data_IF_290386798714
#
_entry.id   IF_290386798714
#
_cell.length_a   1.000
_cell.length_b   1.000
_cell.length_c   1.000
_cell.angle_alpha   90.00
_cell.angle_beta   90.00
_cell.angle_gamma   90.00
#
_symmetry.space_group_name_H-M   'P 1'
#
loop_
_entity.id
_entity.type
_entity.pdbx_description
1 polymer ?
#
# COMPACT_ATOMS: atom_id res chain seq x y z
N UNK A 1 6.89 -2.86 80.61
CA UNK A 1 6.13 -1.83 80.94
C UNK A 1 6.37 -0.20 80.71
N UNK A 2 5.39 0.35 79.82
CA UNK A 2 5.39 1.43 79.26
C UNK A 2 6.56 2.37 78.37
N UNK A 3 5.97 3.20 77.56
CA UNK A 3 6.72 4.16 76.75
C UNK A 3 7.39 3.70 76.01
N UNK A 4 7.77 4.51 75.03
CA UNK A 4 7.22 6.13 74.26
C UNK A 4 7.42 5.68 72.47
N UNK A 5 6.56 5.43 71.30
CA UNK A 5 5.87 6.74 70.65
C UNK A 5 6.64 7.20 69.29
N UNK A 6 6.39 7.24 68.10
CA UNK A 6 6.41 7.84 67.30
C UNK A 6 6.82 6.81 66.02
N UNK A 7 6.20 7.15 64.61
CA UNK A 7 5.29 8.36 64.18
C UNK A 7 5.61 7.74 62.58
N UNK A 8 4.08 7.59 61.41
CA UNK A 8 4.09 7.80 60.51
C UNK A 8 3.14 6.27 59.65
N UNK A 9 2.28 6.25 59.00
CA UNK A 9 1.26 7.45 58.68
C UNK A 9 1.14 6.72 57.01
N UNK A 10 0.12 6.28 56.79
CA UNK A 10 -0.88 6.32 55.64
C UNK A 10 0.00 6.13 54.16
N UNK A 11 -0.69 5.43 53.19
CA UNK A 11 -0.72 5.76 52.01
C UNK A 11 -1.05 4.34 51.21
N UNK A 12 -1.96 3.91 51.30
CA UNK A 12 -2.65 2.70 50.44
C UNK A 12 -3.64 3.91 49.56
N UNK A 13 -2.94 4.09 48.28
CA UNK A 13 -4.02 4.37 47.34
C UNK A 13 -3.08 5.37 46.08
N UNK A 14 -3.60 4.44 45.08
CA UNK A 14 -2.66 4.79 43.74
C UNK A 14 -2.38 4.31 42.67
N UNK A 15 -2.80 3.93 41.92
CA UNK A 15 -2.25 3.22 40.33
C UNK A 15 -3.14 3.09 39.76
N UNK A 16 -4.58 3.00 39.88
CA UNK A 16 -5.31 2.92 38.53
C UNK A 16 -5.90 4.91 38.26
N UNK A 17 -5.21 4.40 36.69
CA UNK A 17 -5.74 5.08 35.70
C UNK A 17 -4.83 5.35 34.45
N UNK A 18 -4.51 4.27 33.72
CA UNK A 18 -4.18 4.10 32.59
C UNK A 18 -5.27 4.40 31.70
N UNK A 19 -4.80 5.59 31.43
CA UNK A 19 -5.81 6.46 30.56
C UNK A 19 -6.56 5.77 29.13
N UNK A 20 -8.01 5.79 29.22
CA UNK A 20 -8.72 6.12 28.01
C UNK A 20 -8.74 7.48 28.16
N UNK A 21 -7.87 8.00 26.94
CA UNK A 21 -7.54 9.17 26.06
C UNK A 21 -8.97 8.96 25.32
N UNK A 22 -10.42 9.59 25.80
CA UNK A 22 -11.18 9.95 24.93
C UNK A 22 -10.96 10.88 24.80
N UNK A 23 -10.46 11.25 22.88
CA UNK A 23 -10.59 12.47 22.00
C UNK A 23 -11.74 11.98 21.83
N UNK A 24 -12.89 12.85 22.33
CA UNK A 24 -14.36 13.37 22.70
C UNK A 24 -14.25 14.76 21.33
N UNK A 25 -13.66 14.42 20.33
CA UNK A 25 -14.22 15.34 19.27
C UNK A 25 -15.56 15.01 18.39
N UNK A 26 -16.66 15.74 18.67
CA UNK A 26 -17.98 15.52 18.21
C UNK A 26 -17.65 16.15 16.92
N UNK A 27 -18.24 15.01 15.83
CA UNK A 27 -18.44 15.02 14.38
C UNK A 27 -19.04 15.98 14.04
N UNK A 28 -19.27 17.13 12.99
CA UNK A 28 -20.03 18.35 13.21
C UNK A 28 -21.70 17.25 13.07
N UNK A 29 -22.88 17.65 13.33
CA UNK A 29 -24.32 16.98 13.51
C UNK A 29 -24.41 17.03 12.06
N UNK A 30 -24.66 17.92 11.09
CA UNK A 30 -24.80 17.90 10.12
C UNK A 30 -24.22 17.20 9.20
N UNK A 31 -22.62 16.58 9.24
CA UNK A 31 -22.02 15.68 8.35
C UNK A 31 -22.14 14.75 8.48
N UNK A 32 -22.31 14.51 9.94
CA UNK A 32 -22.87 12.59 10.48
C UNK A 32 -24.21 12.71 10.00
N UNK A 33 -25.23 12.90 10.12
CA UNK A 33 -26.43 13.22 9.36
C UNK A 33 -26.63 13.13 8.01
N UNK A 34 -26.07 13.71 7.07
CA UNK A 34 -25.59 13.60 5.89
C UNK A 34 -25.36 12.49 5.17
N UNK A 35 -24.16 11.87 5.90
CA UNK A 35 -23.34 10.25 5.97
C UNK A 35 -24.29 9.02 6.25
N UNK A 36 -25.36 9.33 7.50
CA UNK A 36 -26.64 8.13 7.41
C UNK A 36 -27.89 8.21 6.53
N UNK A 37 -28.41 9.14 6.75
CA UNK A 37 -29.63 9.68 5.73
C UNK A 37 -29.30 10.18 4.60
N UNK A 38 -28.52 11.20 4.33
CA UNK A 38 -28.30 11.37 3.12
C UNK A 38 -28.42 10.29 1.74
N UNK A 39 -28.79 10.86 0.43
CA UNK A 39 -28.97 10.07 -0.98
C UNK A 39 -26.85 9.69 -0.78
N UNK A 40 -26.20 8.85 -2.07
CA UNK A 40 -25.29 8.54 -2.21
C UNK A 40 -24.34 9.74 -2.53
N UNK A 41 -24.99 10.95 -3.11
CA UNK A 41 -24.28 11.94 -3.85
C UNK A 41 -23.79 12.74 -2.63
N UNK A 42 -24.95 13.03 -1.64
CA UNK A 42 -24.68 14.16 0.00
C UNK A 42 -23.93 13.25 0.41
N UNK A 43 -23.89 11.86 1.14
CA UNK A 43 -22.85 10.59 1.45
C UNK A 43 -21.28 11.14 0.83
N UNK A 44 -21.38 10.80 -0.37
CA UNK A 44 -19.97 10.82 -0.72
C UNK A 44 -19.48 12.56 -0.52
N UNK A 45 -20.38 13.79 -0.76
CA UNK A 45 -19.88 14.85 -0.49
C UNK A 45 -19.54 15.17 0.87
N UNK A 46 -20.20 14.92 1.60
CA UNK A 46 -19.88 14.32 2.94
C UNK A 46 -18.54 13.87 3.60
N UNK A 47 -18.18 12.69 2.94
CA UNK A 47 -16.72 12.32 3.48
C UNK A 47 -15.36 13.01 3.03
N UNK A 48 -15.89 13.26 1.62
CA UNK A 48 -14.73 14.04 1.01
C UNK A 48 -14.83 15.66 1.36
N UNK A 49 -15.40 16.25 2.15
CA UNK A 49 -15.42 17.09 3.10
C UNK A 49 -14.40 16.40 4.66
N UNK A 50 -14.57 15.65 4.90
CA UNK A 50 -14.26 14.91 6.06
C UNK A 50 -12.73 14.89 5.77
N UNK A 51 -12.38 14.45 4.55
CA UNK A 51 -11.06 13.94 3.91
C UNK A 51 -10.26 15.21 3.86
N UNK A 52 -10.95 16.28 3.29
CA UNK A 52 -10.61 17.72 3.14
C UNK A 52 -10.01 18.26 4.14
N UNK A 53 -10.87 18.10 5.34
CA UNK A 53 -10.06 19.30 6.48
C UNK A 53 -8.94 17.92 7.26
N UNK A 54 -9.04 16.51 7.00
CA UNK A 54 -8.23 15.63 7.56
C UNK A 54 -8.75 15.32 8.97
N UNK A 55 -10.20 15.12 9.18
CA UNK A 55 -10.97 15.15 10.45
C UNK A 55 -10.65 13.56 11.03
N UNK A 56 -9.10 13.49 11.59
CA UNK A 56 -9.15 11.86 11.89
C UNK A 56 -10.26 11.53 13.24
N UNK A 57 -10.60 12.20 13.36
CA UNK A 57 -11.94 11.42 14.56
C UNK A 57 -13.27 11.07 13.59
N UNK A 58 -12.92 11.38 11.97
CA UNK A 58 -14.14 10.62 11.49
C UNK A 58 -13.67 9.12 11.04
N UNK A 59 -12.48 8.54 11.27
CA UNK A 59 -12.21 7.05 10.70
C UNK A 59 -12.60 5.91 11.56
N UNK A 60 -13.70 6.16 12.96
CA UNK A 60 -13.76 5.26 13.40
C UNK A 60 -15.34 5.13 12.97
N UNK A 61 -16.49 6.24 12.47
CA UNK A 61 -17.76 6.37 11.56
C UNK A 61 -17.22 5.69 10.06
N UNK A 62 -16.35 5.93 9.52
CA UNK A 62 -15.93 5.92 8.32
C UNK A 62 -15.98 4.35 7.86
N UNK A 63 -14.74 4.03 8.84
CA UNK A 63 -14.25 2.32 9.35
C UNK A 63 -15.99 1.39 9.17
N UNK A 64 -16.98 2.29 10.58
CA UNK A 64 -17.97 1.01 10.93
C UNK A 64 -18.66 1.27 9.80
N UNK A 65 -18.89 2.51 8.42
CA UNK A 65 -19.70 2.09 7.41
C UNK A 65 -19.17 0.92 6.72
N UNK A 66 -17.63 1.30 6.05
CA UNK A 66 -17.24 -0.14 5.44
C UNK A 66 -17.75 -1.45 5.70
N UNK A 67 -17.18 -1.79 7.03
CA UNK A 67 -18.04 -2.86 8.26
C UNK A 67 -19.13 -3.16 8.60
N UNK A 68 -20.36 -2.44 8.12
CA UNK A 68 -21.42 -2.86 8.12
C UNK A 68 -22.04 -2.25 9.65
N UNK A 69 -21.04 -1.80 10.45
CA UNK A 69 -21.13 -1.45 11.83
C UNK A 69 -22.06 -0.18 12.43
N UNK A 70 -22.41 0.29 11.26
CA UNK A 70 -23.05 2.00 11.49
C UNK A 70 -24.55 1.55 11.43
N UNK A 71 -25.48 2.01 12.12
CA UNK A 71 -26.92 1.89 12.13
C UNK A 71 -27.42 3.39 12.72
N UNK A 72 -28.85 3.44 12.04
CA UNK A 72 -29.72 4.48 12.40
C UNK A 72 -30.82 4.28 13.57
N UNK A 73 -31.01 4.93 13.86
CA UNK A 73 -32.43 4.88 15.10
C UNK A 73 -33.27 6.14 15.22
N UNK A 74 -34.52 5.89 14.45
CA UNK A 74 -35.70 6.89 14.32
C UNK A 74 -34.89 8.13 13.14
N UNK A 75 -34.85 9.23 12.91
CA UNK A 75 -34.47 10.38 12.12
C UNK A 75 -33.49 11.29 12.18
N UNK A 76 -32.81 10.63 13.38
CA UNK A 76 -31.75 11.85 13.95
C UNK A 76 -30.13 11.17 14.44
N UNK A 77 -30.77 9.67 15.04
CA UNK A 77 -29.30 8.57 15.51
C UNK A 77 -28.92 7.96 15.08
N UNK A 78 -27.24 8.36 15.00
CA UNK A 78 -26.51 7.45 14.12
C UNK A 78 -25.62 6.91 15.39
N UNK A 79 -25.86 5.23 15.25
CA UNK A 79 -25.00 5.05 16.06
C UNK A 79 -23.74 3.89 15.77
N UNK A 80 -22.12 3.72 16.12
CA UNK A 80 -21.30 2.70 15.94
C UNK A 80 -21.31 1.77 16.39
N UNK A 81 -21.99 0.51 16.12
CA UNK A 81 -22.08 -0.85 17.22
C UNK A 81 -21.09 -1.54 17.44
N UNK A 82 -20.66 -1.50 18.79
CA UNK A 82 -19.36 -2.49 19.33
C UNK A 82 -19.95 -3.61 20.23
N UNK A 83 -20.39 -4.88 19.68
CA UNK A 83 -20.70 -5.86 20.28
C UNK A 83 -22.50 -5.48 20.98
N UNK A 84 -22.35 -5.84 22.20
CA UNK A 84 -23.59 -5.29 22.91
C UNK A 84 -24.35 -3.52 22.94
N UNK A 85 -22.84 -2.71 23.10
CA UNK A 85 -22.93 -1.46 22.95
C UNK A 85 -22.82 -0.83 21.87
N UNK A 86 -23.34 0.78 22.24
CA UNK A 86 -23.36 0.99 20.80
C UNK A 86 -22.70 2.62 21.38
N UNK A 87 -21.68 3.25 20.47
CA UNK A 87 -21.44 4.62 20.32
C UNK A 87 -22.01 5.75 19.67
N UNK A 88 -22.36 6.60 19.87
CA UNK A 88 -23.91 7.76 19.15
C UNK A 88 -22.15 8.45 18.54
N UNK A 89 -22.48 8.62 17.17
CA UNK A 89 -21.49 8.96 16.28
C UNK A 89 -21.51 10.61 16.46
N UNK A 90 -22.69 11.14 16.78
CA UNK A 90 -22.61 13.24 17.06
C UNK A 90 -21.64 13.14 18.73
N UNK A 91 -22.22 12.61 19.25
CA UNK A 91 -21.91 12.92 20.79
C UNK A 91 -20.89 12.59 21.14
N UNK A 92 -20.28 11.17 20.83
CA UNK A 92 -19.22 10.04 21.48
C UNK A 92 -19.68 9.36 22.43
N UNK A 93 -20.82 9.60 22.86
CA UNK A 93 -21.32 8.87 24.25
C UNK A 93 -21.40 7.38 23.76
N UNK A 94 -21.64 6.40 24.78
CA UNK A 94 -21.94 5.26 25.21
C UNK A 94 -23.35 5.05 25.23
N UNK A 95 -24.04 3.99 24.27
CA UNK A 95 -25.16 3.83 24.63
C UNK A 95 -25.35 2.07 24.72
N UNK A 96 -26.20 2.59 25.85
CA UNK A 96 -26.46 1.00 26.81
C UNK A 96 -27.33 1.10 27.65
N UNK A 97 -28.56 0.42 27.37
CA UNK A 97 -28.79 -0.78 25.91
C UNK A 97 -29.09 -0.17 25.11
N UNK A 98 -28.66 -1.07 24.06
CA UNK A 98 -29.33 -1.21 22.62
C UNK A 98 -30.80 -0.63 22.43
N UNK A 99 -31.15 0.47 21.49
CA UNK A 99 -32.08 0.88 21.46
C UNK A 99 -33.13 -0.15 20.66
N UNK A 100 -34.24 -0.17 20.05
CA UNK A 100 -34.85 -0.78 19.75
C UNK A 100 -35.31 0.37 18.09
N UNK A 101 -35.75 -0.73 17.28
CA UNK A 101 -36.15 -0.10 15.59
C UNK A 101 -34.53 0.40 15.13
N UNK A 102 -33.15 -0.15 14.82
CA UNK A 102 -32.65 0.13 14.45
C UNK A 102 -32.38 -0.37 13.00
N UNK A 103 -31.89 0.76 12.51
CA UNK A 103 -31.51 -0.27 10.60
C UNK A 103 -30.40 0.37 9.97
N UNK A 104 -29.79 -0.91 9.46
CA UNK A 104 -27.98 -0.50 8.86
C UNK A 104 -28.03 0.27 8.15
N UNK A 105 -27.00 1.47 7.86
CA UNK A 105 -26.65 2.47 6.81
C UNK A 105 -26.30 1.06 5.77
N UNK A 106 -26.90 1.07 4.40
CA UNK A 106 -26.87 0.81 3.26
C UNK A 106 -25.35 1.37 2.48
N UNK A 107 -24.61 0.66 2.32
CA UNK A 107 -23.70 0.79 1.86
C UNK A 107 -23.15 0.12 0.72
N UNK A 108 -23.29 1.00 -0.75
CA UNK A 108 -23.20 0.77 -2.21
C UNK A 108 -21.83 0.64 -2.82
N UNK A 109 -21.18 -0.16 -3.66
CA UNK A 109 -20.43 -0.55 -4.33
C UNK A 109 -19.25 1.08 -4.63
N UNK A 110 -20.02 2.22 -4.77
CA UNK A 110 -19.39 3.27 -5.65
C UNK A 110 -19.30 4.05 -4.09
N UNK A 111 -19.92 4.01 -3.27
CA UNK A 111 -19.62 4.49 -1.57
C UNK A 111 -18.67 3.71 -0.75
N UNK A 112 -18.68 2.44 -1.26
CA UNK A 112 -17.79 1.44 -0.57
C UNK A 112 -15.89 2.31 -0.59
N UNK A 113 -15.71 2.42 -2.51
CA UNK A 113 -14.94 2.97 -2.87
C UNK A 113 -14.75 4.06 -2.20
N UNK A 114 -15.32 5.12 -2.36
CA UNK A 114 -14.53 6.33 -1.54
C UNK A 114 -14.76 6.43 -0.30
N UNK A 115 -15.07 5.73 0.73
CA UNK A 115 -15.21 5.18 2.08
C UNK A 115 -13.58 4.72 2.19
N UNK A 116 -13.38 3.72 1.02
CA UNK A 116 -11.74 2.99 1.28
C UNK A 116 -10.73 4.19 0.91
N UNK A 117 -11.21 4.80 0.06
CA UNK A 117 -10.10 6.25 -0.45
C UNK A 117 -9.85 7.42 0.42
N UNK A 118 -11.00 7.77 1.31
CA UNK A 118 -11.03 8.29 2.05
C UNK A 118 -10.55 8.02 3.71
N UNK A 119 -10.51 6.44 3.95
CA UNK A 119 -9.89 5.94 5.05
C UNK A 119 -8.54 6.08 4.91
N UNK A 120 -7.97 5.69 3.78
CA UNK A 120 -6.38 5.66 3.47
C UNK A 120 -5.89 6.95 3.57
N UNK A 121 -6.88 8.25 3.09
CA UNK A 121 -6.21 9.38 3.39
C UNK A 121 -6.01 9.86 4.78
N UNK A 122 -6.89 9.81 5.13
CA UNK A 122 -7.31 10.24 7.03
C UNK A 122 -6.09 9.55 7.47
N UNK A 123 -6.03 7.73 7.25
CA UNK A 123 -4.55 7.18 7.97
C UNK A 123 -3.16 7.47 7.55
N UNK A 124 -2.93 8.82 6.40
CA UNK A 124 -1.79 9.21 6.37
C UNK A 124 -1.38 9.97 7.40
N UNK A 125 -2.07 10.50 8.25
CA UNK A 125 -2.02 11.13 9.63
C UNK A 125 -1.16 10.54 10.83
N UNK A 126 -1.52 8.83 10.59
CA UNK A 126 -1.61 8.38 11.75
C UNK A 126 0.08 8.17 11.99
N UNK A 127 0.21 7.80 14.02
CA UNK A 127 1.52 8.13 14.37
C UNK A 127 2.28 7.05 13.93
N UNK A 128 1.87 5.59 13.50
CA UNK A 128 2.23 4.47 13.54
C UNK A 128 2.61 4.56 11.66
N UNK A 129 3.90 4.37 11.84
CA UNK A 129 4.88 3.89 10.49
C UNK A 129 3.86 3.16 9.54
N UNK A 130 4.07 2.21 9.96
CA UNK A 130 3.15 0.82 9.29
C UNK A 130 2.04 0.87 8.85
N UNK A 131 1.01 1.92 9.41
CA UNK A 131 -0.64 2.51 9.08
C UNK A 131 -0.19 2.99 7.92
N UNK A 132 0.90 4.62 8.26
CA UNK A 132 1.28 5.53 7.28
C UNK A 132 1.43 4.60 5.78
N UNK A 133 2.25 3.70 5.93
CA UNK A 133 2.76 2.51 4.61
C UNK A 133 1.82 1.99 3.77
N UNK A 134 0.51 1.91 4.91
CA UNK A 134 -0.08 0.52 4.66
C UNK A 134 -1.30 1.68 3.42
N UNK A 135 -1.23 2.67 4.38
CA UNK A 135 -2.30 4.22 3.61
C UNK A 135 -2.08 4.54 2.29
N UNK A 136 -0.29 4.68 2.13
CA UNK A 136 0.18 5.43 0.89
C UNK A 136 -0.45 3.99 -0.15
N UNK A 137 0.40 2.90 0.37
CA UNK A 137 0.36 1.89 -1.12
C UNK A 137 -1.40 1.45 -1.45
N UNK A 138 -2.39 1.80 -0.25
CA UNK A 138 -3.83 1.76 -0.43
C UNK A 138 -4.18 2.56 -1.71
N UNK A 139 -3.66 4.06 -1.28
CA UNK A 139 -4.25 5.24 -2.19
C UNK A 139 -3.44 5.19 -3.50
N UNK A 140 -1.98 4.79 -3.76
CA UNK A 140 -1.29 4.32 -5.07
C UNK A 140 -2.09 3.74 -5.84
N UNK A 141 -2.81 2.82 -5.37
CA UNK A 141 -3.53 1.93 -6.38
C UNK A 141 -4.73 2.59 -6.54
N UNK A 142 -5.75 3.87 -5.93
CA UNK A 142 -6.62 4.16 -6.11
C UNK A 142 -7.28 5.38 -6.16
N UNK A 143 -5.81 6.32 -5.67
CA UNK A 143 -6.48 7.46 -5.21
C UNK A 143 -6.68 8.16 -6.45
N UNK A 144 -7.63 9.45 -6.70
CA UNK A 144 -8.66 10.36 -7.74
C UNK A 144 -7.70 11.92 -6.91
N UNK A 145 -8.30 12.55 -7.49
CA UNK A 145 -8.01 14.37 -7.21
C UNK A 145 -8.21 14.71 -6.16
N UNK A 146 -8.95 14.19 -5.37
CA UNK A 146 -9.76 14.21 -4.20
C UNK A 146 -8.98 14.32 -2.86
N UNK A 147 -8.02 13.22 -2.97
CA UNK A 147 -6.88 12.91 -2.16
C UNK A 147 -5.98 13.80 -2.09
N UNK A 148 -5.32 15.01 -3.01
CA UNK A 148 -4.39 15.70 -3.25
C UNK A 148 -4.20 16.12 -2.44
N UNK A 149 -5.31 17.16 -1.64
CA UNK A 149 -4.98 17.80 -0.42
C UNK A 149 -4.07 17.09 0.92
N UNK A 150 -5.02 16.12 1.47
CA UNK A 150 -4.46 14.59 2.14
C UNK A 150 -3.16 14.55 1.88
N UNK A 151 -2.86 13.93 0.78
CA UNK A 151 -1.28 13.49 0.30
C UNK A 151 -0.41 15.14 0.56
N UNK A 152 -0.61 15.95 -0.29
CA UNK A 152 0.20 17.33 0.36
C UNK A 152 0.18 17.50 1.75
N UNK A 153 -0.85 17.50 2.83
CA UNK A 153 -0.80 17.22 4.14
C UNK A 153 0.33 16.59 4.99
N UNK A 154 -0.16 15.16 4.30
CA UNK A 154 1.05 14.52 4.98
C UNK A 154 2.34 14.15 4.37
N UNK A 155 2.62 14.67 2.92
CA UNK A 155 4.02 14.99 2.43
C UNK A 155 4.67 15.59 3.61
N UNK A 156 4.28 16.88 3.98
CA UNK A 156 4.61 18.38 4.62
C UNK A 156 5.42 17.59 5.92
N UNK A 157 4.41 17.06 6.49
CA UNK A 157 4.78 16.53 7.90
C UNK A 157 5.96 14.85 8.08
N UNK A 158 5.72 14.20 6.49
CA UNK A 158 6.33 12.55 6.90
C UNK A 158 7.67 12.78 6.78
N UNK A 159 7.88 12.00 7.91
CA UNK A 159 9.77 11.97 8.28
C UNK A 159 10.45 10.40 7.56
N UNK A 160 9.54 9.66 7.07
CA UNK A 160 10.41 7.71 6.86
C UNK A 160 10.43 8.16 5.18
N UNK A 161 11.61 7.90 4.55
CA UNK A 161 11.83 7.96 3.36
C UNK A 161 10.90 6.95 2.15
N UNK A 162 10.57 5.91 2.65
CA UNK A 162 10.05 4.85 1.72
C UNK A 162 8.25 5.35 2.00
N UNK A 163 7.52 6.19 3.05
CA UNK A 163 6.21 6.57 3.05
C UNK A 163 6.61 7.91 2.26
N UNK A 164 7.83 8.87 2.38
CA UNK A 164 7.46 10.15 1.70
C UNK A 164 8.03 9.82 -0.05
N UNK A 165 8.43 9.06 -0.07
CA UNK A 165 8.69 8.78 -1.63
C UNK A 165 7.39 8.08 -2.30
N UNK A 166 6.68 7.19 -1.48
CA UNK A 166 5.48 6.82 -2.55
C UNK A 166 4.68 8.25 -2.70
N UNK A 167 4.20 9.19 -1.21
CA UNK A 167 3.70 10.21 -1.66
C UNK A 167 4.25 11.08 -2.47
N UNK A 168 5.33 11.62 -2.56
CA UNK A 168 6.11 12.18 -3.78
C UNK A 168 5.49 11.60 -5.13
N UNK A 169 5.73 10.53 -5.34
CA UNK A 169 5.43 10.34 -6.62
C UNK A 169 3.48 10.22 -6.97
N UNK A 170 3.07 9.73 -5.92
CA UNK A 170 1.56 10.51 -6.37
C UNK A 170 1.08 11.53 -6.44
N UNK A 171 1.72 12.31 -5.61
CA UNK A 171 1.33 13.80 -6.14
C UNK A 171 1.77 14.13 -7.32
N UNK A 172 3.06 14.09 -7.77
CA UNK A 172 3.82 14.23 -8.82
C UNK A 172 2.84 13.87 -10.21
N UNK A 173 2.27 12.25 -9.85
CA UNK A 173 1.78 11.97 -10.92
C UNK A 173 0.27 12.53 -11.08
N UNK A 174 -0.17 13.05 -10.13
CA UNK A 174 -1.49 14.00 -10.10
C UNK A 174 -1.32 15.30 -11.01
N UNK A 175 -0.55 16.19 -10.19
CA UNK A 175 0.52 17.29 -10.65
C UNK A 175 0.46 17.38 -12.61
N UNK A 176 0.82 15.97 -13.09
CA UNK A 176 0.22 16.52 -14.54
C UNK A 176 -0.12 16.18 -15.10
N UNK A 177 -1.41 16.24 -14.74
CA UNK A 177 -2.56 17.02 -15.09
C UNK A 177 -2.83 18.73 -14.93
N UNK A 178 -1.86 19.41 -14.27
CA UNK A 178 -2.17 20.50 -13.84
C UNK A 178 -2.30 21.45 -14.35
N UNK A 179 -3.01 22.48 -14.84
CA UNK A 179 -3.01 23.96 -15.91
C UNK A 179 -1.89 24.61 -16.39
N UNK A 180 -1.03 24.50 -14.81
CA UNK A 180 0.33 25.35 -14.21
C UNK A 180 1.32 24.63 -15.21
N UNK A 181 2.17 25.02 -16.05
CA UNK A 181 2.93 25.03 -17.16
C UNK A 181 4.36 24.44 -16.03
N UNK A 182 4.64 25.19 -14.63
CA UNK A 182 5.82 25.09 -13.86
C UNK A 182 5.65 23.97 -12.87
N UNK A 183 4.02 23.72 -12.35
CA UNK A 183 3.71 22.61 -11.63
C UNK A 183 3.92 21.67 -12.55
N UNK A 184 3.28 21.09 -14.13
CA UNK A 184 3.73 20.39 -14.61
C UNK A 184 5.38 19.64 -14.61
N UNK A 185 6.08 21.07 -14.86
CA UNK A 185 7.52 20.72 -15.14
C UNK A 185 8.30 19.92 -13.49
N UNK A 186 8.05 20.70 -12.44
CA UNK A 186 8.07 19.74 -10.86
C UNK A 186 7.74 18.52 -10.90
N UNK A 187 6.50 18.62 -11.14
CA UNK A 187 6.11 16.88 -11.40
C UNK A 187 6.91 16.12 -11.86
N UNK A 188 7.30 16.11 -13.32
CA UNK A 188 8.04 15.63 -14.26
C UNK A 188 9.22 15.20 -13.64
N UNK A 189 10.15 16.10 -13.22
CA UNK A 189 11.17 16.20 -12.30
C UNK A 189 10.93 15.33 -11.28
N UNK A 190 9.90 15.59 -10.05
CA UNK A 190 9.92 14.59 -8.81
C UNK A 190 9.15 13.34 -9.05
N UNK A 191 8.80 12.61 -10.54
CA UNK A 191 9.00 11.46 -11.34
C UNK A 191 9.87 10.82 -11.50
N UNK A 192 11.19 11.20 -11.77
CA UNK A 192 12.06 11.33 -12.43
C UNK A 192 12.84 10.87 -11.35
N UNK A 193 12.65 11.52 -10.00
CA UNK A 193 13.29 10.93 -8.98
C UNK A 193 13.30 9.20 -8.88
N UNK A 194 12.03 8.82 -8.86
CA UNK A 194 11.50 7.44 -8.75
C UNK A 194 12.47 6.70 -9.30
N UNK A 195 12.74 5.38 -9.33
CA UNK A 195 13.50 4.67 -9.67
C UNK A 195 12.96 3.54 -10.63
N UNK A 196 11.42 3.10 -10.55
CA UNK A 196 10.06 2.59 -10.77
C UNK A 196 10.23 1.91 -12.15
N UNK A 197 9.70 1.20 -12.63
CA UNK A 197 9.37 1.32 -14.13
C UNK A 197 7.88 1.61 -14.54
N UNK A 198 6.63 1.79 -13.49
CA UNK A 198 6.23 2.76 -13.90
C UNK A 198 6.64 3.40 -13.94
N UNK A 199 7.13 4.64 -13.42
CA UNK A 199 7.71 6.25 -13.82
C UNK A 199 7.92 5.88 -15.43
N UNK A 200 8.56 5.09 -15.89
CA UNK A 200 9.12 4.90 -17.21
C UNK A 200 8.08 5.00 -18.14
N UNK A 201 6.86 4.03 -17.93
CA UNK A 201 6.22 4.21 -19.12
C UNK A 201 5.03 5.53 -18.60
N UNK A 202 4.75 5.97 -17.72
CA UNK A 202 4.08 7.33 -17.60
C UNK A 202 5.02 8.42 -18.05
N UNK A 203 5.87 8.69 -17.90
CA UNK A 203 7.04 9.55 -18.54
C UNK A 203 6.80 9.48 -20.32
N UNK A 204 7.14 8.27 -20.83
CA UNK A 204 6.93 7.71 -22.43
C UNK A 204 6.01 8.25 -22.87
N UNK A 205 4.57 7.92 -21.97
CA UNK A 205 3.23 8.23 -22.66
C UNK A 205 3.28 9.83 -23.04
N UNK A 206 3.61 10.45 -22.04
CA UNK A 206 3.94 11.98 -22.56
C UNK A 206 4.13 12.34 -23.91
N UNK A 207 5.22 11.79 -24.40
CA UNK A 207 6.08 11.61 -25.38
C UNK A 207 5.17 10.89 -26.63
N UNK A 208 4.39 9.38 -26.34
CA UNK A 208 3.57 9.41 -27.43
C UNK A 208 3.15 10.30 -28.41
N UNK A 209 2.57 10.01 -29.88
CA UNK A 209 2.47 11.28 -30.64
C UNK A 209 0.74 10.14 -31.07
N UNK A 210 -0.25 11.15 -31.26
CA UNK A 210 -1.55 10.98 -30.99
C UNK A 210 -2.09 11.92 -32.79
N UNK A 211 -2.07 10.88 -33.56
CA UNK A 211 -1.42 11.62 -34.94
C UNK A 211 -0.66 12.39 -34.97
N UNK A 212 -0.93 13.77 -35.91
CA UNK A 212 0.23 15.11 -35.46
C UNK A 212 0.77 15.29 -34.56
N UNK A 213 0.20 15.37 -33.37
CA UNK A 213 0.68 16.16 -32.36
C UNK A 213 1.31 14.87 -31.08
N UNK A 214 1.83 15.52 -30.14
CA UNK A 214 2.35 15.10 -28.99
C UNK A 214 1.03 15.03 -27.84
N UNK A 215 1.61 13.80 -27.22
CA UNK A 215 0.09 14.01 -26.18
C UNK A 215 0.58 14.88 -24.75
N UNK A 216 1.95 15.56 -24.93
CA UNK A 216 2.37 16.49 -24.16
C UNK A 216 2.13 17.52 -24.86
N UNK A 217 2.06 18.73 -25.49
CA UNK A 217 1.76 19.82 -26.31
C UNK A 217 3.09 20.39 -26.13
N UNK A 218 3.50 20.80 -24.79
CA UNK A 218 4.37 21.82 -24.83
C UNK A 218 5.49 21.61 -24.78
N UNK A 219 6.62 21.58 -25.68
CA UNK A 219 7.54 21.94 -26.02
C UNK A 219 8.65 21.99 -24.87
N UNK A 220 8.89 22.93 -24.29
CA UNK A 220 9.78 22.36 -22.92
C UNK A 220 9.02 21.61 -21.86
N UNK A 221 7.99 21.06 -21.65
CA UNK A 221 7.58 19.92 -21.11
C UNK A 221 8.18 18.93 -21.92
N UNK A 222 8.34 18.69 -22.85
CA UNK A 222 8.50 17.56 -23.26
C UNK A 222 10.07 17.58 -23.56
N UNK A 223 10.80 18.38 -23.88
CA UNK A 223 12.13 18.14 -23.12
C UNK A 223 12.67 17.97 -22.05
N UNK A 224 11.45 18.23 -21.14
CA UNK A 224 12.17 17.86 -19.54
C UNK A 224 11.86 16.33 -19.54
N UNK A 225 10.86 15.83 -19.74
CA UNK A 225 10.05 14.46 -20.11
C UNK A 225 11.30 13.63 -20.59
N UNK A 226 11.65 13.89 -21.71
CA UNK A 226 13.16 13.51 -22.42
C UNK A 226 14.38 13.34 -21.72
N UNK A 227 14.68 14.55 -20.73
CA UNK A 227 15.58 14.30 -20.11
C UNK A 227 15.46 13.20 -18.61
N UNK A 228 14.67 13.86 -17.68
CA UNK A 228 13.65 12.59 -16.96
C UNK A 228 13.67 11.42 -17.15
N UNK A 229 13.28 10.88 -18.76
CA UNK A 229 12.98 9.89 -19.17
C UNK A 229 14.40 8.75 -19.31
N UNK A 230 15.53 9.85 -19.65
CA UNK A 230 16.80 8.85 -19.85
C UNK A 230 17.66 8.96 -18.45
N UNK A 231 17.48 9.85 -17.61
CA UNK A 231 17.95 9.22 -16.00
C UNK A 231 17.34 8.45 -15.39
N UNK A 232 15.85 8.25 -15.81
CA UNK A 232 15.19 7.15 -15.47
C UNK A 232 15.58 5.71 -15.80
N UNK A 233 15.71 5.78 -17.25
CA UNK A 233 16.54 4.34 -18.15
C UNK A 233 17.96 4.05 -17.87
N UNK A 234 18.60 4.85 -17.45
CA UNK A 234 20.32 4.78 -17.36
C UNK A 234 20.47 4.08 -15.67
N UNK A 235 19.66 4.51 -15.05
CA UNK A 235 19.37 4.12 -13.19
C UNK A 235 18.72 2.26 -13.49
N UNK A 236 18.17 2.60 -14.33
CA UNK A 236 17.14 1.03 -14.45
C UNK A 236 18.19 -0.06 -14.91
N UNK A 237 18.94 0.34 -15.91
CA UNK A 237 19.86 -0.35 -16.94
C UNK A 237 21.31 -0.65 -16.22
N UNK A 238 21.32 0.22 -15.04
CA UNK A 238 22.34 0.24 -14.06
C UNK A 238 22.23 -1.16 -12.99
N UNK A 239 20.97 -0.67 -12.44
CA UNK A 239 20.39 -2.01 -11.75
C UNK A 239 20.57 -3.15 -12.26
N UNK A 240 20.02 -3.63 -13.98
CA UNK A 240 19.55 -5.08 -14.54
C UNK A 240 21.67 -5.42 -14.63
N UNK A 241 22.50 -4.75 -15.09
CA UNK A 241 23.61 -4.66 -15.33
C UNK A 241 24.44 -5.37 -14.24
N UNK A 242 24.34 -4.82 -12.63
CA UNK A 242 24.60 -4.92 -11.66
C UNK A 242 24.11 -6.60 -11.37
N UNK A 243 22.57 -7.13 -11.64
CA UNK A 243 21.95 -8.15 -11.24
C UNK A 243 22.43 -9.21 -12.23
N UNK A 244 22.48 -8.71 -13.54
CA UNK A 244 23.35 -10.08 -14.27
C UNK A 244 24.30 -10.41 -13.94
N UNK A 245 25.27 -9.32 -13.79
CA UNK A 245 26.36 -9.92 -13.93
C UNK A 245 26.96 -10.79 -12.17
N UNK A 246 26.20 -10.34 -11.15
CA UNK A 246 25.80 -11.59 -10.13
C UNK A 246 25.26 -12.63 -10.33
N UNK A 247 24.38 -12.76 -11.13
CA UNK A 247 23.89 -14.09 -11.68
C UNK A 247 24.35 -14.94 -12.13
N UNK A 248 25.50 -13.75 -13.14
CA UNK A 248 26.29 -14.77 -13.80
C UNK A 248 27.40 -15.21 -13.18
N UNK A 249 27.74 -14.77 -12.05
CA UNK A 249 29.02 -14.99 -11.14
C UNK A 249 28.61 -16.04 -10.53
N UNK A 250 26.93 -15.97 -10.04
CA UNK A 250 26.87 -17.39 -9.33
C UNK A 250 26.52 -18.41 -9.97
N UNK A 251 26.01 -18.17 -11.97
CA UNK A 251 25.91 -19.80 -12.23
C UNK A 251 27.02 -20.32 -12.15
N UNK A 252 28.51 -19.13 -12.86
CA UNK A 252 29.36 -19.44 -13.08
C UNK A 252 30.42 -20.34 -11.94
N UNK A 253 30.18 -19.28 -10.78
CA UNK A 253 31.13 -20.30 -9.68
C UNK A 253 29.90 -21.72 -9.58
N UNK A 254 28.78 -22.02 -9.82
CA UNK A 254 28.07 -23.07 -9.89
C UNK A 254 29.07 -24.52 -11.00
N UNK A 255 29.04 -23.74 -12.06
CA UNK A 255 29.89 -24.09 -13.17
C UNK A 255 31.41 -24.49 -12.78
N UNK A 256 32.22 -23.81 -12.24
CA UNK A 256 33.52 -23.98 -11.90
C UNK A 256 33.43 -25.21 -10.63
N UNK A 257 32.50 -24.67 -9.42
CA UNK A 257 32.65 -26.31 -8.93
C UNK A 257 32.95 -27.42 -9.13
N UNK A 258 31.69 -27.51 -9.96
CA UNK A 258 30.76 -28.46 -10.58
C UNK A 258 32.44 -29.06 -11.73
N UNK A 259 32.78 -28.39 -12.39
CA UNK A 259 34.24 -28.83 -13.74
C UNK A 259 35.39 -28.88 -12.86
N UNK A 260 35.71 -28.16 -11.69
CA UNK A 260 36.65 -28.85 -10.40
C UNK A 260 36.49 -30.18 -9.86
N UNK A 261 35.36 -30.72 -9.38
CA UNK A 261 34.89 -31.86 -8.85
C UNK A 261 35.37 -32.63 -10.17
N UNK A 262 34.66 -32.48 -11.06
CA UNK A 262 35.02 -33.43 -12.37
C UNK A 262 36.42 -33.58 -12.69
N UNK A 263 37.40 -32.52 -12.74
CA UNK A 263 38.64 -32.23 -12.90
C UNK A 263 39.64 -33.34 -12.22
N UNK A 264 38.87 -33.45 -10.29
CA UNK A 264 39.62 -34.14 -9.70
C UNK A 264 39.41 -35.83 -9.43
N UNK A 265 38.33 -35.89 -9.75
CA UNK A 265 37.87 -37.30 -10.49
C UNK A 265 38.86 -37.46 -11.41
N UNK A 266 38.82 -37.06 -12.72
CA UNK A 266 39.19 -37.63 -13.66
C UNK A 266 41.10 -37.40 -13.61
N UNK A 267 41.38 -36.07 -12.90
CA UNK A 267 43.00 -36.13 -12.93
C UNK A 267 43.14 -37.20 -11.98
N UNK A 268 43.02 -37.48 -10.85
CA UNK A 268 43.50 -38.83 -9.75
C UNK A 268 43.55 -40.05 -10.42
N UNK A 269 42.49 -40.25 -11.42
CA UNK A 269 42.26 -41.42 -12.16
C UNK A 269 43.04 -42.40 -13.29
N UNK A 270 44.14 -41.28 -13.85
CA UNK A 270 45.33 -41.14 -14.72
C UNK A 270 44.56 -41.76 -16.18
N UNK A 271 43.33 -41.61 -16.35
CA UNK A 271 42.64 -42.46 -17.58
C UNK A 271 41.98 -41.45 -18.22
N UNK A 272 42.45 -41.20 -19.46
CA UNK A 272 41.43 -40.18 -20.61
C UNK A 272 40.24 -40.48 -20.70
N UNK A 273 39.04 -39.88 -20.17
CA UNK A 273 37.84 -40.62 -20.00
C UNK A 273 37.01 -40.48 -21.48
N UNK A 274 37.20 -41.29 -22.31
CA UNK A 274 36.21 -41.63 -23.62
C UNK A 274 35.13 -41.90 -23.40
N UNK A 275 34.26 -42.72 -22.12
CA UNK A 275 33.34 -43.15 -22.12
C UNK A 275 32.06 -41.86 -21.27
N UNK A 276 32.88 -40.60 -20.78
CA UNK A 276 31.81 -39.57 -20.54
C UNK A 276 30.84 -39.17 -21.45
N UNK A 277 30.84 -39.34 -22.79
CA UNK A 277 29.94 -38.48 -23.63
C UNK A 277 28.61 -40.14 -23.71
N UNK A 278 29.31 -40.66 -23.74
CA UNK A 278 28.18 -42.48 -23.79
C UNK A 278 27.55 -42.67 -22.47
N UNK A 279 28.39 -42.36 -21.06
CA UNK A 279 27.10 -42.63 -20.45
C UNK A 279 26.18 -41.23 -19.98
N UNK A 280 26.77 -40.10 -20.57
CA UNK A 280 25.68 -39.07 -20.33
C UNK A 280 24.20 -39.65 -21.30
N UNK A 281 24.86 -39.94 -22.62
CA UNK A 281 23.93 -40.14 -23.73
C UNK A 281 22.68 -41.40 -23.10
N UNK A 282 23.66 -42.30 -22.18
CA UNK A 282 22.30 -43.58 -21.97
C UNK A 282 21.73 -42.78 -20.81
N UNK A 283 21.80 -42.02 -20.03
CA UNK A 283 21.54 -41.33 -18.68
C UNK A 283 20.36 -40.06 -19.42
N UNK A 284 20.42 -39.94 -20.56
CA UNK A 284 19.54 -38.94 -20.88
C UNK A 284 18.63 -39.74 -21.79
N UNK A 285 18.95 -40.87 -22.31
CA UNK A 285 18.07 -41.81 -23.30
C UNK A 285 16.96 -42.32 -22.21
N UNK A 286 17.73 -43.13 -20.60
CA UNK A 286 16.83 -43.78 -19.76
C UNK A 286 16.17 -42.37 -19.43
N UNK A 287 16.55 -41.16 -19.22
CA UNK A 287 15.43 -40.17 -18.50
C UNK A 287 14.13 -39.81 -19.70
N UNK A 288 14.47 -39.75 -21.22
CA UNK A 288 13.51 -39.95 -21.71
C UNK A 288 12.48 -40.31 -21.86
N UNK A 289 12.71 -41.81 -21.98
CA UNK A 289 12.21 -43.35 -21.79
C UNK A 289 11.17 -43.72 -20.65
N UNK A 290 11.90 -43.02 -19.68
CA UNK A 290 10.99 -43.25 -18.34
C UNK A 290 10.48 -41.78 -18.15
N UNK A 291 10.28 -40.92 -18.51
CA UNK A 291 9.27 -39.81 -18.73
C UNK A 291 8.31 -40.23 -19.56
N UNK A 292 8.75 -40.78 -20.88
CA UNK A 292 7.57 -41.28 -21.64
C UNK A 292 6.43 -42.65 -21.50
N UNK A 293 7.07 -43.32 -20.28
CA UNK A 293 6.70 -44.32 -20.02
C UNK A 293 5.64 -43.55 -18.40
N UNK A 294 5.92 -43.21 -17.88
CA UNK A 294 4.96 -42.33 -16.91
C UNK A 294 3.76 -42.04 -18.03
N UNK A 295 4.48 -40.15 -18.79
CA UNK A 295 3.26 -40.13 -19.31
C UNK A 295 2.15 -40.69 -19.85
N UNK A 296 2.64 -42.47 -20.34
CA UNK A 296 1.79 -43.40 -21.32
C UNK A 296 1.02 -44.22 -19.89
N UNK A 297 1.51 -45.09 -18.87
CA UNK A 297 1.31 -45.52 -17.86
C UNK A 297 0.98 -45.27 -16.94
N UNK A 298 1.27 -43.53 -16.20
CA UNK A 298 1.23 -43.12 -14.80
C UNK A 298 0.27 -41.60 -15.17
N UNK A 299 -0.63 -41.65 -16.14
CA UNK A 299 -0.61 -39.89 -16.37
C UNK A 299 -1.19 -39.12 -15.36
N UNK A 300 -1.98 -39.61 -14.47
CA UNK A 300 -2.43 -39.13 -12.83
C UNK A 300 -1.62 -39.14 -11.96
N UNK A 301 -0.57 -39.46 -12.00
CA UNK A 301 0.72 -39.12 -11.45
C UNK A 301 1.57 -38.10 -11.34
N UNK A 302 1.07 -37.77 -12.81
CA UNK A 302 1.93 -36.28 -13.28
C UNK A 302 1.59 -35.17 -12.78
N UNK A 303 0.29 -34.88 -12.59
CA UNK A 303 -0.64 -34.16 -12.15
C UNK A 303 -0.46 -33.75 -10.52
N UNK A 304 0.09 -34.42 -10.07
CA UNK A 304 0.25 -34.84 -8.34
C UNK A 304 1.78 -33.54 -8.30
N UNK A 305 2.50 -33.89 -8.71
CA UNK A 305 3.38 -32.66 -8.34
C UNK A 305 3.46 -31.20 -9.90
#
# INVERSE_FOLDING_TARGET
MTHRSGLWGRCVLGLAAWGLALWAFALPPEVVSQIAFGENDAKISAIDELVGRGELAALPLLQGLLDGEVQTVGADRVLLIKGDTAVDAVSGLAVSPLPEGREAVVVNNRLRRTLATGIAALKLAAPERETRLAAAKELHQRADDTALPAIAGALAKESDAEVRGLLSLMQASMELASPDRATRIAAVRALAASDTGATKTLLAALLERRGEAYAEPDPEIRAEVERSLRAVEQRLLTGEILARVFSGVSLGTILLLAALGLAITYGLMGVINLAHGELIMIGAYATYVVQNLFRHYAPVAFDLY
#
